data_IF_275831308393
#
_entry.id   IF_275831308393
#
_cell.length_a   1.000
_cell.length_b   1.000
_cell.length_c   1.000
_cell.angle_alpha   90.00
_cell.angle_beta   90.00
_cell.angle_gamma   90.00
#
_symmetry.space_group_name_H-M   'P 1'
#
loop_
_entity.id
_entity.type
_entity.pdbx_description
1 polymer ?
#
# COMPACT_ATOMS: atom_id res chain seq x y z
N UNK A 1 -2.20 -1.46 10.36
CA UNK A 1 -2.87 -2.91 10.44
C UNK A 1 -3.07 -3.38 11.71
N UNK A 2 -1.47 -3.77 11.72
CA UNK A 2 -1.14 -4.44 13.71
C UNK A 2 -2.40 -3.69 14.95
N UNK A 3 -1.87 -2.54 15.13
CA UNK A 3 -2.15 -2.03 15.78
C UNK A 3 -3.52 -1.96 15.82
N UNK A 4 -4.60 -1.43 14.52
CA UNK A 4 -5.78 -1.35 14.25
C UNK A 4 -6.22 -2.40 15.01
N UNK A 5 -5.99 -3.07 14.69
CA UNK A 5 -6.74 -5.16 14.83
C UNK A 5 -6.43 -4.89 16.38
N UNK A 6 -5.05 -4.89 17.03
CA UNK A 6 -4.79 -5.49 18.60
C UNK A 6 -6.29 -4.35 18.91
N UNK A 7 -6.70 -3.06 19.05
CA UNK A 7 -7.34 -2.19 19.51
C UNK A 7 -8.83 -2.45 19.07
N UNK A 8 -9.52 -3.27 18.45
CA UNK A 8 -10.24 -4.13 17.99
C UNK A 8 -10.73 -5.22 18.46
N UNK A 9 -9.37 -5.68 19.61
CA UNK A 9 -9.73 -7.06 20.42
C UNK A 9 -9.74 -8.58 19.79
N UNK A 10 -8.31 -7.86 18.55
CA UNK A 10 -8.50 -9.47 17.63
C UNK A 10 -6.67 -9.83 18.32
N UNK A 11 -6.22 -11.40 18.57
CA UNK A 11 -5.14 -11.60 18.78
C UNK A 11 -4.73 -11.55 17.38
N UNK A 12 -2.94 -10.59 17.49
CA UNK A 12 -2.35 -10.37 15.46
C UNK A 12 -1.38 -10.78 15.72
N UNK A 13 -0.63 -12.03 15.04
CA UNK A 13 0.26 -12.49 14.81
C UNK A 13 0.98 -12.21 13.50
N UNK A 14 2.54 -11.17 13.99
CA UNK A 14 2.81 -10.17 13.13
C UNK A 14 4.07 -10.96 12.68
N UNK A 15 4.24 -10.67 11.20
CA UNK A 15 5.66 -11.78 10.42
C UNK A 15 5.75 -10.53 9.37
N UNK A 16 6.90 -9.72 9.87
CA UNK A 16 7.74 -8.81 8.80
C UNK A 16 9.31 -8.77 8.91
N UNK A 17 10.14 -8.73 7.56
CA UNK A 17 11.23 -8.46 8.12
C UNK A 17 12.26 -7.52 8.73
N UNK A 18 10.82 -6.00 8.98
CA UNK A 18 11.53 -5.31 9.78
C UNK A 18 11.80 -5.99 11.39
N UNK A 19 11.00 -6.90 12.08
CA UNK A 19 11.42 -7.25 13.18
C UNK A 19 12.77 -8.69 13.46
N UNK A 20 13.51 -8.21 12.11
CA UNK A 20 14.69 -9.74 11.95
C UNK A 20 14.09 -10.30 10.94
N UNK A 21 15.53 -10.66 10.85
CA UNK A 21 15.99 -11.83 9.42
C UNK A 21 15.37 -13.01 9.62
N UNK A 22 14.79 -13.43 10.59
CA UNK A 22 13.93 -14.73 10.84
C UNK A 22 12.57 -14.62 10.35
N UNK A 23 12.11 -13.30 10.29
CA UNK A 23 10.89 -12.90 9.96
C UNK A 23 10.68 -12.61 7.72
N UNK A 24 12.12 -12.77 7.25
CA UNK A 24 12.40 -13.07 6.26
C UNK A 24 11.24 -13.89 5.15
N UNK A 25 10.13 -13.62 4.69
CA UNK A 25 9.33 -14.20 3.35
C UNK A 25 10.19 -15.17 2.52
N UNK A 26 11.24 -14.61 2.19
CA UNK A 26 12.11 -14.81 1.05
C UNK A 26 12.60 -16.26 1.34
N UNK A 27 12.87 -16.60 2.98
CA UNK A 27 13.61 -17.60 3.34
C UNK A 27 13.21 -19.12 3.80
N UNK A 28 13.72 -20.13 3.36
CA UNK A 28 12.76 -21.50 3.86
C UNK A 28 14.25 -22.47 4.06
N UNK A 29 13.68 -23.43 5.18
CA UNK A 29 12.63 -23.14 5.64
C UNK A 29 12.86 -22.72 6.58
N UNK A 30 10.85 -22.07 6.87
CA UNK A 30 10.87 -21.08 7.81
C UNK A 30 9.96 -21.55 9.07
N UNK A 31 10.32 -22.69 10.28
CA UNK A 31 9.55 -23.08 10.86
C UNK A 31 8.29 -22.09 11.67
N UNK A 32 8.85 -20.42 12.05
CA UNK A 32 8.46 -19.27 12.86
C UNK A 32 7.33 -19.11 11.52
N UNK A 33 7.48 -18.87 10.71
CA UNK A 33 6.18 -18.45 9.75
C UNK A 33 5.18 -19.79 9.13
N UNK A 34 6.02 -21.21 9.28
CA UNK A 34 4.78 -22.27 9.63
C UNK A 34 3.94 -21.87 10.72
N UNK A 35 4.67 -21.97 11.82
CA UNK A 35 3.70 -22.28 13.16
C UNK A 35 2.50 -20.63 12.64
N UNK A 36 3.23 -19.89 12.73
CA UNK A 36 1.96 -18.47 12.19
C UNK A 36 0.90 -18.58 11.58
N UNK A 37 1.63 -19.22 10.25
CA UNK A 37 0.18 -19.35 9.43
C UNK A 37 -0.61 -20.50 9.60
N UNK A 38 0.16 -21.68 10.33
CA UNK A 38 -0.94 -22.99 11.14
C UNK A 38 -1.86 -22.56 11.94
N UNK A 39 -1.22 -21.53 12.98
CA UNK A 39 -1.91 -21.21 14.07
C UNK A 39 -3.28 -19.93 13.70
N UNK A 40 -3.22 -19.28 12.48
CA UNK A 40 -3.76 -18.23 12.12
C UNK A 40 -4.63 -18.95 11.60
N UNK A 41 -6.26 -17.72 12.16
CA UNK A 41 -7.69 -18.27 11.48
C UNK A 41 -7.91 -17.57 9.96
N UNK A 42 -7.18 -16.67 10.47
CA UNK A 42 -7.34 -15.49 8.94
C UNK A 42 -6.19 -14.64 8.37
N UNK A 43 -5.55 -14.92 7.47
CA UNK A 43 -4.47 -14.20 7.11
C UNK A 43 -4.52 -13.09 6.27
N UNK A 44 -3.82 -11.67 6.48
CA UNK A 44 -3.39 -10.80 5.84
C UNK A 44 -2.14 -10.68 4.80
N UNK A 45 -2.53 -11.29 3.80
CA UNK A 45 -0.96 -11.33 3.26
C UNK A 45 -0.91 -10.16 2.06
N UNK A 46 -0.03 -8.82 3.00
CA UNK A 46 -0.23 -7.82 3.14
C UNK A 46 1.72 -7.68 2.05
N UNK A 47 2.24 -8.06 2.86
CA UNK A 47 3.93 -7.88 2.38
C UNK A 47 4.36 -8.43 0.64
N UNK A 48 5.05 -7.39 0.11
CA UNK A 48 5.86 -7.27 -1.27
C UNK A 48 6.93 -6.60 -1.12
N UNK A 49 7.92 -7.03 -2.06
CA UNK A 49 9.33 -5.87 -2.26
C UNK A 49 8.52 -4.67 -3.20
N UNK A 50 8.26 -3.74 -2.23
CA UNK A 50 7.32 -2.47 -3.01
C UNK A 50 8.03 -1.36 -2.44
N UNK A 51 7.57 -0.23 -2.96
CA UNK A 51 7.64 1.46 -2.58
C UNK A 51 7.16 2.33 -3.41
N UNK A 52 6.95 3.54 -3.54
CA UNK A 52 6.69 4.55 -3.76
C UNK A 52 7.60 4.49 -5.26
N UNK A 53 6.91 5.62 -6.10
CA UNK A 53 7.09 5.51 -7.70
C UNK A 53 8.86 5.10 -8.26
N UNK A 54 9.37 6.39 -7.23
CA UNK A 54 10.81 6.56 -7.31
C UNK A 54 11.66 5.03 -6.89
N UNK A 55 11.10 4.27 -6.05
CA UNK A 55 11.55 2.86 -5.77
C UNK A 55 11.10 1.94 -7.01
N UNK A 56 9.90 1.79 -7.28
CA UNK A 56 9.73 1.03 -8.71
C UNK A 56 10.70 1.44 -9.83
N UNK A 57 10.67 2.61 -10.39
CA UNK A 57 11.69 3.33 -11.17
C UNK A 57 13.02 3.00 -11.30
N UNK A 58 13.49 3.00 -10.30
CA UNK A 58 15.16 2.31 -9.64
C UNK A 58 15.24 0.58 -10.17
N UNK A 59 13.65 0.38 -9.06
CA UNK A 59 14.14 -1.54 -8.87
C UNK A 59 13.40 -2.32 -9.79
N UNK A 60 12.31 -2.10 -9.87
CA UNK A 60 11.05 -2.85 -10.27
C UNK A 60 11.86 -4.16 -11.87
N UNK A 61 12.96 -3.38 -12.02
CA UNK A 61 13.35 -4.21 -13.30
C UNK A 61 14.44 -5.35 -13.38
N UNK A 62 14.61 -5.17 -11.56
CA UNK A 62 16.11 -5.69 -11.75
C UNK A 62 15.63 -6.91 -11.28
N UNK A 63 16.57 -8.03 -11.16
CA UNK A 63 16.70 -9.73 -10.63
C UNK A 63 16.22 -9.81 -9.63
N UNK A 64 16.99 -9.09 -8.61
CA UNK A 64 16.59 -8.91 -7.39
C UNK A 64 15.21 -9.01 -6.82
N UNK A 65 14.28 -7.52 -7.05
CA UNK A 65 13.36 -7.36 -7.28
C UNK A 65 12.08 -8.67 -7.35
N UNK A 66 12.23 -9.10 -8.68
CA UNK A 66 11.67 -10.08 -9.25
C UNK A 66 11.92 -11.49 -8.62
N UNK A 67 12.87 -11.70 -8.30
CA UNK A 67 13.33 -12.89 -7.13
C UNK A 67 12.61 -13.05 -5.78
N UNK A 68 12.77 -11.64 -5.02
CA UNK A 68 12.11 -11.67 -4.20
C UNK A 68 10.71 -12.03 -4.05
N UNK A 69 10.12 -11.15 -4.96
CA UNK A 69 9.04 -11.04 -4.99
C UNK A 69 8.03 -12.69 -5.21
N UNK A 70 8.47 -13.16 -5.91
CA UNK A 70 8.49 -14.59 -6.54
C UNK A 70 8.59 -15.80 -5.55
N UNK A 71 9.84 -15.28 -4.79
CA UNK A 71 9.83 -16.30 -3.57
C UNK A 71 9.17 -16.13 -2.61
N UNK A 72 8.81 -14.82 -2.05
CA UNK A 72 7.97 -14.44 -0.98
C UNK A 72 6.41 -15.14 -1.21
N UNK A 73 5.80 -14.97 -2.51
CA UNK A 73 4.90 -15.25 -3.06
C UNK A 73 4.79 -17.08 -2.74
N UNK A 74 5.75 -17.61 -3.27
CA UNK A 74 5.56 -19.11 -3.50
C UNK A 74 5.92 -19.65 -2.00
N UNK A 75 6.39 -19.25 -1.13
CA UNK A 75 6.71 -19.64 0.47
C UNK A 75 5.11 -19.70 0.94
N UNK A 76 4.54 -18.03 0.97
CA UNK A 76 3.51 -17.81 1.46
C UNK A 76 2.09 -18.20 1.22
N UNK A 77 1.84 -19.10 -0.45
CA UNK A 77 1.10 -19.10 -0.82
C UNK A 77 0.79 -20.86 -0.54
N UNK A 78 2.04 -21.44 -0.61
CA UNK A 78 2.36 -23.01 -0.44
C UNK A 78 2.15 -23.29 1.29
N UNK A 79 2.01 -22.41 1.92
CA UNK A 79 1.45 -22.60 3.44
C UNK A 79 -0.43 -22.16 3.72
N UNK A 80 -0.51 -21.58 2.99
CA UNK A 80 -2.18 -20.79 3.09
C UNK A 80 -2.82 -22.11 2.33
N UNK A 81 -2.11 -22.68 1.09
CA UNK A 81 -2.31 -23.97 0.64
C UNK A 81 -2.88 -25.22 1.58
N UNK A 82 -1.30 -25.59 2.32
CA UNK A 82 -1.08 -26.38 3.09
C UNK A 82 -2.05 -26.51 3.82
N UNK A 83 -2.57 -25.57 5.20
CA UNK A 83 -3.29 -25.08 5.39
C UNK A 83 -4.78 -24.70 6.09
N UNK A 84 -4.80 -24.98 4.47
CA UNK A 84 -6.72 -24.31 3.85
C UNK A 84 -6.94 -22.86 4.16
N UNK A 85 -5.98 -21.78 4.61
CA UNK A 85 -6.33 -20.75 5.09
C UNK A 85 -7.47 -19.63 4.16
N UNK A 86 -8.52 -18.94 5.25
CA UNK A 86 -8.89 -18.02 4.18
C UNK A 86 -7.77 -16.55 4.88
N UNK A 87 -7.92 -16.24 3.65
CA UNK A 87 -6.84 -15.11 3.04
C UNK A 87 -7.38 -14.11 2.35
N UNK A 88 -6.80 -12.63 2.90
CA UNK A 88 -7.00 -11.54 1.68
C UNK A 88 -5.62 -11.52 1.24
N UNK A 89 -5.17 -11.46 -0.20
CA UNK A 89 -4.20 -10.72 -0.75
C UNK A 89 -4.25 -9.54 -1.07
N UNK A 90 -2.46 -9.02 -1.19
CA UNK A 90 -2.59 -7.50 -1.15
C UNK A 90 -2.32 -7.33 -2.75
N UNK A 91 -3.06 -7.26 -3.85
CA UNK A 91 -2.52 -6.72 -5.00
C UNK A 91 -2.90 -5.00 -5.28
N UNK A 92 -2.83 -4.61 -6.50
CA UNK A 92 -2.69 -2.93 -6.65
C UNK A 92 -3.51 -3.15 -7.97
N UNK A 93 -4.01 -1.66 -8.22
CA UNK A 93 -4.98 -1.33 -9.77
C UNK A 93 -3.36 -1.06 -10.97
N UNK A 94 -1.72 -1.45 -10.38
CA UNK A 94 -1.03 -1.56 -11.17
C UNK A 94 -1.41 -3.83 -11.99
N UNK A 95 -2.08 -4.24 -11.48
CA UNK A 95 -1.80 -5.77 -12.07
C UNK A 95 -1.92 -5.85 -13.31
N UNK A 96 -3.10 -5.00 -13.92
CA UNK A 96 -3.31 -4.98 -15.31
C UNK A 96 -2.18 -4.19 -16.31
N UNK A 97 -1.41 -3.80 -15.80
CA UNK A 97 -0.02 -3.27 -16.31
C UNK A 97 1.00 -3.37 -16.77
N UNK A 98 1.10 -4.29 -18.15
CA UNK A 98 1.55 -5.57 -18.53
C UNK A 98 2.97 -4.81 -18.68
N UNK A 99 3.39 -3.44 -18.48
CA UNK A 99 4.70 -2.73 -18.82
C UNK A 99 5.46 -2.84 -17.59
N UNK A 100 4.49 -3.09 -16.61
CA UNK A 100 5.16 -2.70 -15.10
C UNK A 100 5.38 -4.41 -14.28
N UNK A 101 7.04 -4.73 -14.44
CA UNK A 101 7.44 -6.18 -13.71
C UNK A 101 6.32 -6.16 -12.30
N UNK A 102 6.24 -5.10 -11.31
CA UNK A 102 5.46 -4.81 -10.23
C UNK A 102 4.25 -5.38 -10.72
N UNK A 103 3.49 -4.47 -11.32
CA UNK A 103 2.39 -4.97 -11.95
C UNK A 103 1.84 -6.51 -11.85
N UNK A 104 2.77 -7.07 -13.39
CA UNK A 104 2.69 -8.44 -13.17
C UNK A 104 3.07 -9.80 -12.19
N UNK A 105 4.12 -9.18 -11.44
CA UNK A 105 3.93 -9.91 -10.35
C UNK A 105 2.67 -10.31 -9.51
N UNK A 106 2.20 -8.65 -9.42
CA UNK A 106 1.19 -8.58 -8.09
C UNK A 106 -0.31 -9.57 -9.29
N UNK A 107 0.03 -9.48 -10.31
CA UNK A 107 -1.05 -10.31 -11.25
C UNK A 107 -1.14 -11.51 -11.20
N UNK A 108 0.30 -12.33 -11.09
CA UNK A 108 0.74 -13.51 -10.54
C UNK A 108 0.13 -13.89 -9.29
N UNK A 109 -0.04 -13.31 -8.34
CA UNK A 109 -0.23 -13.17 -7.10
C UNK A 109 -1.70 -13.14 -6.96
N UNK A 110 -2.55 -12.65 -7.62
CA UNK A 110 -4.20 -12.93 -8.27
C UNK A 110 -4.65 -14.05 -8.30
N UNK A 111 -3.75 -15.04 -9.58
CA UNK A 111 -4.04 -16.31 -10.04
C UNK A 111 -3.68 -17.00 -9.15
N UNK A 112 -2.13 -17.12 -8.13
CA UNK A 112 -2.59 -18.46 -7.01
C UNK A 112 -3.81 -18.06 -6.36
N UNK A 113 -4.09 -16.45 -5.57
CA UNK A 113 -5.56 -16.39 -5.46
C UNK A 113 -6.66 -17.27 -5.67
N UNK A 114 -7.10 -16.92 -6.74
CA UNK A 114 -8.01 -16.78 -7.11
C UNK A 114 -7.76 -18.60 -6.95
N UNK A 115 -6.99 -19.52 -7.37
CA UNK A 115 -6.61 -21.04 -7.19
C UNK A 115 -7.03 -21.47 -6.09
N UNK A 116 -6.14 -21.00 -4.56
CA UNK A 116 -6.47 -21.04 -3.56
C UNK A 116 -7.84 -20.47 -2.68
N UNK A 117 -8.84 -20.04 -3.89
CA UNK A 117 -10.42 -19.71 -3.07
C UNK A 117 -10.04 -18.73 -2.30
N UNK A 118 -8.79 -17.63 -2.49
CA UNK A 118 -8.51 -16.54 -1.46
C UNK A 118 -9.22 -15.23 -1.96
N UNK A 119 -9.38 -13.91 -1.40
CA UNK A 119 -9.43 -12.67 -1.73
C UNK A 119 -8.93 -11.77 -2.40
N UNK A 120 -9.16 -11.39 -3.39
CA UNK A 120 -8.15 -10.39 -3.82
C UNK A 120 -8.52 -8.95 -3.43
N UNK A 121 -7.18 -8.12 -3.41
CA UNK A 121 -7.59 -6.70 -2.70
C UNK A 121 -7.00 -5.66 -3.92
N UNK A 122 -7.68 -5.05 -4.45
CA UNK A 122 -7.31 -4.08 -5.45
C UNK A 122 -6.65 -2.34 -4.49
N UNK A 123 -5.07 -2.29 -4.38
CA UNK A 123 -4.71 -1.04 -3.51
C UNK A 123 -4.62 0.06 -5.10
N UNK A 124 -4.83 1.21 -4.50
CA UNK A 124 -4.62 2.30 -5.13
C UNK A 124 -2.98 3.13 -4.38
N UNK A 125 -3.56 4.25 -3.90
CA UNK A 125 -2.36 5.26 -3.62
C UNK A 125 -2.75 4.72 -1.79
N UNK A 126 -2.24 4.08 -1.00
CA UNK A 126 -2.65 3.92 0.48
C UNK A 126 -1.86 5.01 0.80
N UNK A 127 -2.21 6.11 1.88
CA UNK A 127 -1.01 6.94 2.24
C UNK A 127 -1.41 7.08 4.22
N UNK A 128 0.03 7.14 5.12
CA UNK A 128 -0.07 7.04 6.31
C UNK A 128 1.57 7.82 6.61
N UNK A 129 1.86 7.32 7.81
CA UNK A 129 3.26 7.80 8.30
C UNK A 129 3.97 6.41 7.77
N UNK A 130 4.97 6.61 6.77
CA UNK A 130 5.85 5.91 6.51
C UNK A 130 7.48 5.91 6.71
N UNK A 131 8.05 4.50 7.57
CA UNK A 131 9.72 5.07 8.05
C UNK A 131 10.66 4.93 7.35
N UNK A 132 9.92 3.89 6.60
CA UNK A 132 11.17 3.65 4.74
C UNK A 132 11.44 4.89 4.11
N UNK A 133 12.20 5.94 4.51
CA UNK A 133 12.50 7.01 3.52
C UNK A 133 12.85 6.53 1.93
N UNK A 134 13.25 5.50 1.43
CA UNK A 134 13.71 5.09 0.34
C UNK A 134 12.65 4.59 -0.66
N UNK A 135 11.80 4.25 0.01
CA UNK A 135 10.34 3.42 -0.13
C UNK A 135 9.04 3.90 -0.22
N UNK A 136 9.25 5.83 0.56
CA UNK A 136 8.42 6.68 1.31
C UNK A 136 7.43 7.43 -0.24
N UNK A 137 6.04 7.19 -0.47
CA UNK A 137 5.40 7.70 -1.01
C UNK A 137 5.28 9.10 -1.11
N UNK A 138 4.59 9.73 -1.68
CA UNK A 138 4.44 10.89 -2.49
C UNK A 138 4.48 11.90 -1.33
N UNK A 139 3.47 11.82 -0.31
CA UNK A 139 2.76 12.65 0.87
C UNK A 139 3.67 12.13 1.77
N UNK A 140 4.46 11.17 2.50
CA UNK A 140 5.38 11.61 3.41
C UNK A 140 6.54 12.11 2.95
N UNK A 141 7.25 11.78 1.85
CA UNK A 141 8.46 12.28 1.06
C UNK A 141 8.41 13.63 1.11
N UNK A 142 6.80 14.29 0.89
CA UNK A 142 7.33 15.86 0.65
C UNK A 142 6.38 16.44 2.19
N UNK A 143 6.23 15.89 3.15
CA UNK A 143 6.16 16.53 4.44
C UNK A 143 7.45 16.49 4.73
N UNK A 144 7.82 15.30 4.90
CA UNK A 144 9.56 15.25 5.09
C UNK A 144 10.17 16.38 4.38
N UNK A 145 10.44 16.40 3.23
CA UNK A 145 11.57 17.46 2.86
C UNK A 145 10.97 18.95 2.97
N UNK A 146 10.17 19.00 3.20
CA UNK A 146 9.32 20.60 3.67
C UNK A 146 10.17 20.53 5.13
N UNK A 147 10.23 19.82 5.84
CA UNK A 147 10.91 19.71 7.34
C UNK A 147 12.41 19.97 6.96
N UNK A 148 13.33 19.22 6.07
CA UNK A 148 14.49 19.16 6.00
C UNK A 148 15.27 20.14 5.21
N UNK A 149 14.76 20.34 3.63
CA UNK A 149 15.01 21.44 2.53
C UNK A 149 14.43 22.73 2.80
N UNK A 150 13.55 22.55 3.33
CA UNK A 150 12.52 24.15 3.33
C UNK A 150 11.69 24.17 1.88
N UNK A 151 11.94 23.12 0.94
CA UNK A 151 11.04 22.88 -0.31
C UNK A 151 11.07 20.97 -0.88
N UNK A 152 10.20 21.37 -1.98
CA UNK A 152 10.24 20.10 -3.09
C UNK A 152 9.46 20.03 -3.69
N UNK A 153 10.51 19.17 -3.99
CA UNK A 153 10.63 18.74 -6.29
C UNK A 153 10.14 17.89 -6.10
N UNK A 154 8.60 17.97 -6.89
CA UNK A 154 7.64 16.81 -7.64
C UNK A 154 8.87 16.42 -8.91
N UNK A 155 8.30 14.97 -9.34
CA UNK A 155 9.44 14.14 -10.60
C UNK A 155 8.53 14.90 -11.89
N UNK A 156 7.48 15.06 -11.92
CA UNK A 156 6.53 15.39 -13.05
C UNK A 156 6.28 16.76 -12.80
N UNK A 157 5.16 17.27 -13.20
CA UNK A 157 4.40 18.56 -13.31
C UNK A 157 3.29 18.68 -12.28
N UNK A 158 3.03 17.47 -11.57
CA UNK A 158 2.41 17.02 -10.81
C UNK A 158 0.68 16.91 -11.24
N UNK A 159 0.27 17.24 -12.92
CA UNK A 159 -1.04 16.98 -13.53
C UNK A 159 -1.26 15.47 -13.61
N UNK A 160 -0.62 14.70 -13.00
CA UNK A 160 -1.03 13.51 -12.88
C UNK A 160 -2.21 12.99 -12.10
N UNK A 161 -3.23 12.37 -12.18
CA UNK A 161 -4.19 12.00 -10.96
C UNK A 161 -3.87 10.66 -10.48
N UNK A 162 -4.21 10.63 -9.19
CA UNK A 162 -4.22 9.27 -8.12
C UNK A 162 -5.64 9.98 -7.03
N UNK A 163 -6.09 8.22 -7.17
CA UNK A 163 -6.77 8.10 -5.69
C UNK A 163 -5.85 7.83 -4.54
N UNK A 164 -6.13 8.79 -3.32
CA UNK A 164 -5.35 8.97 -2.06
C UNK A 164 -6.57 8.54 -1.17
N UNK A 165 -6.00 6.78 -0.17
CA UNK A 165 -6.48 6.68 0.45
C UNK A 165 -5.81 6.76 2.16
N UNK A 166 -6.55 7.23 3.33
CA UNK A 166 -5.86 7.45 4.47
C UNK A 166 -5.66 5.81 4.84
N UNK A 167 -4.51 5.06 5.49
CA UNK A 167 -4.15 3.87 6.09
C UNK A 167 -5.20 3.68 6.78
N UNK A 168 -6.22 4.19 7.88
CA UNK A 168 -7.02 4.14 9.34
C UNK A 168 -7.95 3.31 7.90
N UNK A 169 -8.50 4.39 7.12
CA UNK A 169 -9.97 3.59 6.67
C UNK A 169 -9.42 2.69 5.47
N UNK A 170 -7.95 2.23 5.12
CA UNK A 170 -7.33 1.03 4.45
C UNK A 170 -7.99 -0.05 5.28
N UNK A 171 -7.24 -0.38 6.77
CA UNK A 171 -7.50 -0.88 7.90
C UNK A 171 -9.16 -1.27 7.87
N UNK A 172 -9.94 -0.30 8.22
CA UNK A 172 -11.12 -0.63 8.01
C UNK A 172 -11.44 -1.34 7.15
N UNK A 173 -11.22 -1.09 5.81
CA UNK A 173 -11.61 -2.15 4.77
C UNK A 173 -11.19 -3.32 4.65
N UNK A 174 -10.02 -3.74 4.96
CA UNK A 174 -9.68 -4.97 5.74
C UNK A 174 -9.97 -5.58 6.32
N UNK A 175 -10.56 -4.97 7.44
CA UNK A 175 -11.51 -5.46 8.38
C UNK A 175 -12.69 -5.87 8.61
N UNK A 176 -13.18 -4.98 7.62
CA UNK A 176 -14.81 -5.27 7.01
C UNK A 176 -14.88 -6.41 6.27
N UNK A 177 -13.76 -6.76 5.01
CA UNK A 177 -13.50 -7.89 4.04
C UNK A 177 -13.24 -8.79 4.96
N UNK A 178 -12.54 -9.49 6.22
CA UNK A 178 -12.47 -10.01 6.92
C UNK A 178 -13.71 -10.59 7.62
N UNK A 179 -14.95 -9.36 7.93
CA UNK A 179 -15.81 -10.09 8.54
C UNK A 179 -16.87 -10.77 8.04
N UNK A 180 -16.49 -10.09 6.62
CA UNK A 180 -18.05 -10.39 5.52
C UNK A 180 -17.20 -11.41 5.07
N UNK A 181 -16.24 -12.03 4.74
CA UNK A 181 -15.30 -13.20 4.03
C UNK A 181 -16.44 -13.75 3.23
N UNK A 182 -17.36 -14.52 3.48
CA UNK A 182 -18.42 -15.42 2.72
C UNK A 182 -19.22 -14.66 1.90
N UNK A 183 -19.61 -13.41 2.21
CA UNK A 183 -20.55 -12.42 1.01
C UNK A 183 -19.73 -11.84 -0.34
N UNK A 184 -18.39 -12.43 -0.45
CA UNK A 184 -17.43 -12.01 -1.71
C UNK A 184 -16.50 -13.59 -2.31
N UNK A 185 -16.77 -13.64 -3.43
CA UNK A 185 -16.24 -14.76 -4.18
C UNK A 185 -14.78 -14.49 -4.81
N UNK A 186 -13.82 -15.47 -4.96
CA UNK A 186 -12.76 -15.36 -5.18
C UNK A 186 -12.67 -14.60 -6.72
N UNK A 187 -13.48 -13.99 -7.40
CA UNK A 187 -13.36 -13.76 -8.42
C UNK A 187 -13.70 -12.05 -8.81
N UNK A 188 -14.24 -11.62 -7.68
CA UNK A 188 -14.99 -10.01 -7.05
C UNK A 188 -13.62 -9.10 -7.37
N UNK A 189 -13.76 -8.36 -7.89
CA UNK A 189 -12.67 -6.85 -8.27
C UNK A 189 -12.72 -6.20 -6.70
N UNK A 190 -12.32 -6.22 -5.26
CA UNK A 190 -12.41 -5.68 -4.42
C UNK A 190 -11.33 -4.15 -4.26
N UNK A 191 -12.08 -3.59 -5.07
CA UNK A 191 -10.99 -1.95 -5.07
C UNK A 191 -10.69 -1.29 -4.07
N UNK A 192 -9.66 -0.99 -3.13
CA UNK A 192 -9.96 -0.22 -1.47
C UNK A 192 -9.19 1.17 -2.56
N UNK A 193 -9.81 2.25 -2.09
CA UNK A 193 -10.00 3.40 -2.42
C UNK A 193 -10.40 4.28 -2.16
N UNK A 194 -9.94 6.04 -2.38
CA UNK A 194 -10.87 6.90 -1.97
C UNK A 194 -12.03 7.56 -3.17
N UNK A 195 -12.32 6.66 -3.89
CA UNK A 195 -12.96 6.75 -5.04
C UNK A 195 -12.95 8.71 -5.49
N UNK A 196 -11.82 9.03 -4.84
CA UNK A 196 -11.64 10.34 -5.72
C UNK A 196 -10.33 10.64 -6.25
N UNK A 197 -10.16 11.19 -7.24
CA UNK A 197 -8.96 11.90 -7.74
C UNK A 197 -8.84 12.73 -7.33
N UNK A 198 -7.46 12.86 -7.03
CA UNK A 198 -6.88 14.56 -6.85
C UNK A 198 -5.21 14.18 -7.57
N UNK A 199 -4.88 15.45 -7.85
CA UNK A 199 -3.65 15.36 -8.86
C UNK A 199 -2.06 16.18 -7.96
N UNK A 200 -1.27 15.36 -8.32
CA UNK A 200 0.33 15.19 -7.21
C UNK A 200 0.50 17.12 -6.96
N UNK A 201 0.10 17.80 -8.18
CA UNK A 201 -0.20 19.14 -7.64
C UNK A 201 -0.91 19.50 -6.63
N UNK A 202 -2.42 19.43 -6.55
CA UNK A 202 -3.13 19.38 -4.96
C UNK A 202 -2.79 19.20 -3.75
N UNK A 203 -2.48 17.42 -3.77
CA UNK A 203 -1.24 17.03 -2.86
C UNK A 203 -0.28 17.66 -2.22
N UNK A 204 0.79 18.79 -3.12
CA UNK A 204 1.69 19.26 -2.86
C UNK A 204 1.22 20.57 -2.50
N UNK A 205 -0.05 21.39 -2.76
CA UNK A 205 -0.26 22.30 -2.08
C UNK A 205 -1.09 22.59 -0.85
N UNK A 206 -1.94 21.32 -0.36
CA UNK A 206 -1.99 21.20 0.49
C UNK A 206 -1.32 20.70 2.06
N UNK A 207 -0.29 20.15 1.12
CA UNK A 207 1.13 20.18 2.19
C UNK A 207 1.53 21.49 2.73
N UNK A 208 2.24 22.30 1.67
CA UNK A 208 2.43 23.58 1.75
C UNK A 208 1.33 24.17 2.43
N UNK A 209 -0.18 24.05 2.57
CA UNK A 209 -1.07 24.66 3.44
C UNK A 209 -0.55 24.24 4.84
N UNK A 210 -0.32 23.21 5.03
CA UNK A 210 0.33 22.62 6.47
C UNK A 210 1.28 23.41 7.16
N UNK A 211 2.55 23.29 6.34
CA UNK A 211 3.19 24.27 6.68
C UNK A 211 3.15 25.74 6.95
N UNK A 212 2.22 26.59 6.14
CA UNK A 212 2.22 27.31 6.53
C UNK A 212 1.36 28.19 7.93
N UNK A 213 0.44 26.96 8.07
CA UNK A 213 -0.05 26.92 9.24
C UNK A 213 0.79 27.28 10.45
N UNK A 214 2.11 26.67 10.31
CA UNK A 214 2.94 26.57 11.31
C UNK A 214 3.99 27.72 11.20
N UNK A 215 3.70 28.38 10.36
CA UNK A 215 4.85 29.83 9.87
C UNK A 215 5.87 29.35 9.14
N UNK A 216 6.02 28.12 8.54
CA UNK A 216 7.13 27.63 7.96
C UNK A 216 7.21 28.00 6.27
N UNK A 217 7.25 28.93 5.63
CA UNK A 217 6.67 28.82 4.08
C UNK A 217 8.38 27.56 3.51
N UNK A 218 7.48 27.26 2.44
CA UNK A 218 8.08 25.96 1.67
C UNK A 218 7.74 26.37 0.09
N UNK A 219 8.38 26.17 -0.28
CA UNK A 219 8.32 25.97 -1.86
C UNK A 219 8.06 24.87 -2.77
N UNK A 220 7.06 25.02 -3.83
CA UNK A 220 6.67 23.88 -4.86
C UNK A 220 7.52 24.00 -5.89
N UNK A 221 8.36 23.32 -6.82
CA UNK A 221 8.85 23.19 -7.52
C UNK A 221 8.79 21.82 -8.38
N UNK A 222 8.03 22.17 -9.65
CA UNK A 222 7.55 21.13 -10.82
C UNK A 222 8.87 20.74 -11.35
N UNK A 223 8.94 19.18 -11.57
CA UNK A 223 9.39 18.20 -12.19
C UNK A 223 9.34 18.32 -13.60
N UNK A 224 10.06 18.24 -14.35
CA UNK A 224 10.03 18.05 -16.54
C UNK A 224 10.10 16.74 -16.46
N UNK A 225 9.88 15.53 -15.58
CA UNK A 225 9.78 14.44 -16.12
C UNK A 225 8.16 13.83 -16.37
N UNK A 226 8.09 12.99 -17.50
CA UNK A 226 6.39 12.66 -17.44
C UNK A 226 6.13 11.09 -16.53
N UNK A 227 4.87 10.94 -16.03
CA UNK A 227 4.57 9.49 -15.24
C UNK A 227 5.00 8.32 -16.36
N UNK A 228 5.96 7.80 -15.77
CA UNK A 228 6.66 6.59 -16.19
C UNK A 228 6.03 5.03 -15.45
N UNK A 229 5.41 5.27 -14.78
CA UNK A 229 4.87 4.44 -13.61
C UNK A 229 3.47 3.74 -13.72
N UNK A 230 2.31 4.80 -13.71
CA UNK A 230 1.00 4.67 -13.46
C UNK A 230 0.80 5.41 -15.13
N UNK A 231 1.15 4.84 -16.24
CA UNK A 231 0.41 5.17 -17.32
C UNK A 231 -0.66 5.36 -17.85
N UNK A 232 -0.73 3.69 -17.15
CA UNK A 232 -2.68 3.62 -17.80
C UNK A 232 -3.62 4.63 -17.46
N UNK A 233 -4.10 5.87 -17.71
CA UNK A 233 -5.17 6.89 -17.34
C UNK A 233 -6.55 5.94 -17.31
N UNK A 234 -6.90 4.27 -18.03
CA UNK A 234 -7.98 3.75 -18.32
C UNK A 234 -8.24 2.82 -16.73
N UNK A 235 -7.13 3.00 -15.79
CA UNK A 235 -7.68 2.16 -14.71
C UNK A 235 -8.25 2.45 -14.12
N UNK A 236 -9.50 2.11 -13.47
CA UNK A 236 -10.55 2.54 -13.41
C UNK A 236 -11.02 1.84 -12.05
N UNK A 237 -11.30 2.30 -11.11
CA UNK A 237 -11.69 1.17 -9.93
C UNK A 237 -13.06 1.00 -9.89
N UNK A 238 -13.25 -0.11 -9.60
CA UNK A 238 -14.94 -0.53 -9.67
C UNK A 238 -15.64 0.33 -7.93
N UNK A 239 -16.88 0.41 -8.08
CA UNK A 239 -17.35 0.37 -6.61
C UNK A 239 -18.30 -0.62 -5.91
N UNK A 240 -18.18 -1.76 -5.98
CA UNK A 240 -18.44 -2.70 -5.33
C UNK A 240 -18.67 -2.88 -3.93
N UNK A 241 -16.86 -2.81 -3.93
CA UNK A 241 -16.94 -2.57 -2.17
C UNK A 241 -17.82 -1.76 -1.37
N UNK A 242 -17.98 -0.66 -2.27
CA UNK A 242 -18.87 0.16 -1.29
C UNK A 242 -20.12 -0.03 -1.27
N UNK A 243 -20.37 -1.31 -1.17
CA UNK A 243 -22.11 -1.96 -0.60
C UNK A 243 -21.37 -1.96 0.95
N UNK A 244 -20.35 -2.47 1.20
CA UNK A 244 -20.23 -2.60 2.77
C UNK A 244 -19.05 -1.64 3.42
N UNK A 245 -18.53 -1.40 2.57
CA UNK A 245 -17.65 -0.36 3.22
C UNK A 245 -17.45 0.95 2.32
N UNK A 246 -17.16 1.92 2.91
CA UNK A 246 -16.73 3.51 2.21
C UNK A 246 -15.63 4.51 2.64
N UNK A 247 -14.54 4.49 2.54
CA UNK A 247 -14.15 5.69 2.81
C UNK A 247 -14.56 6.93 3.46
N UNK A 248 -13.75 7.31 4.97
CA UNK A 248 -14.78 8.31 5.71
C UNK A 248 -13.51 9.51 5.79
N UNK A 249 -12.19 9.78 5.51
CA UNK A 249 -11.10 10.77 5.50
C UNK A 249 -11.08 11.35 4.22
N UNK A 250 -11.02 12.36 3.91
CA UNK A 250 -10.92 13.26 3.05
C UNK A 250 -9.06 13.33 2.89
N UNK A 251 -9.17 13.64 1.79
CA UNK A 251 -7.21 13.61 0.96
C UNK A 251 -6.99 14.91 2.24
N UNK A 252 -7.55 16.21 2.60
CA UNK A 252 -7.15 17.51 3.17
C UNK A 252 -6.58 17.08 4.75
N UNK A 253 -8.07 16.23 5.35
CA UNK A 253 -7.75 15.76 6.64
C UNK A 253 -6.89 14.60 6.76
N UNK A 254 -7.11 13.54 6.05
CA UNK A 254 -6.18 12.92 6.15
C UNK A 254 -4.83 13.25 6.24
N UNK A 255 -3.67 13.90 5.01
CA UNK A 255 -2.69 14.75 5.20
C UNK A 255 -2.43 15.74 6.49
N UNK A 256 -3.48 16.22 7.06
CA UNK A 256 -3.20 16.91 8.19
C UNK A 256 -2.52 15.91 9.56
N UNK A 257 -3.07 15.06 9.31
CA UNK A 257 -2.88 13.53 10.53
C UNK A 257 -1.73 13.07 10.10
N UNK A 258 -1.33 12.96 8.18
CA UNK A 258 -0.44 12.65 8.84
C UNK A 258 0.92 13.34 9.25
N UNK A 259 1.05 14.92 8.08
CA UNK A 259 1.87 16.07 8.87
C UNK A 259 2.13 16.22 10.24
N UNK A 260 0.82 16.68 10.86
CA UNK A 260 1.10 16.50 12.70
C UNK A 260 1.76 15.47 13.49
N UNK A 261 1.53 14.29 12.89
CA UNK A 261 2.39 12.87 13.35
C UNK A 261 3.62 13.06 12.89
N UNK A 262 3.69 13.43 11.50
CA UNK A 262 5.34 13.81 11.11
C UNK A 262 6.43 14.57 12.32
N UNK A 263 5.57 15.82 12.08
CA UNK A 263 6.16 16.78 12.91
C UNK A 263 6.30 16.84 14.08
N UNK A 264 6.15 15.89 14.94
CA UNK A 264 6.39 15.65 16.26
C UNK A 264 8.40 15.08 16.22
N UNK A 265 8.30 14.60 15.23
CA UNK A 265 9.74 14.27 15.09
C UNK A 265 11.18 15.52 14.95
N UNK A 266 10.41 16.80 14.91
CA UNK A 266 10.70 17.27 13.86
C UNK A 266 10.85 18.82 14.83
N UNK A 267 10.13 19.08 15.34
CA UNK A 267 9.69 20.13 16.86
C UNK A 267 10.24 19.57 18.10
#
# INVERSE_FOLDING_TARGET
>A
MTEYLKEKGHTVLEFDVVNGEHQDLTKIPNDLLDDVVKSSDFVFFLAFDVGGSRYLKKYQHTFQFINNNTRLMANVFGLLERYNKRFVFASSQMSNMSYSPYGVMKRVGELYTQTLKGLTVHFWNVYGIEKDHEKSHVITDFIRKGFEEGDFEMMTDGTEERQFLYAEDCCEALETIMNSYTDFKPEDELHITSFRGSTIKEVAEIIQGQFNLIGKEVSIKPGLAKDSVQMDKRNQPNNYITGWWMPKTNLQDGIAKVFEAMKNDWV
#
